data_IF_379403653591
#
_entry.id   IF_379403653591
#
_cell.length_a   1.000
_cell.length_b   1.000
_cell.length_c   1.000
_cell.angle_alpha   90.00
_cell.angle_beta   90.00
_cell.angle_gamma   90.00
#
_symmetry.space_group_name_H-M   'P 1'
#
loop_
_entity.id
_entity.type
_entity.pdbx_description
1 polymer ?
#
# COMPACT_ATOMS: atom_id res chain seq x y z
N UNK A 1 0.36 -7.36 39.41
CA UNK A 1 -0.07 -8.56 39.12
C UNK A 1 0.94 -7.98 37.48
N UNK A 2 2.19 -8.50 37.60
CA UNK A 2 3.35 -8.31 36.02
C UNK A 2 2.91 -9.77 35.17
N UNK A 3 2.95 -8.80 33.89
CA UNK A 3 2.90 -9.92 32.58
C UNK A 3 3.49 -11.21 32.32
N UNK A 4 4.45 -11.16 33.08
CA UNK A 4 5.17 -12.16 33.66
C UNK A 4 4.35 -13.26 34.10
N UNK A 5 3.92 -12.87 35.29
CA UNK A 5 2.89 -13.77 36.08
C UNK A 5 1.63 -14.19 35.38
N UNK A 6 1.16 -13.92 34.40
CA UNK A 6 0.06 -14.34 34.10
C UNK A 6 0.27 -15.19 32.94
N UNK A 7 1.46 -16.10 32.47
CA UNK A 7 1.74 -17.43 31.37
C UNK A 7 2.13 -18.56 32.53
N UNK A 8 2.03 -17.60 33.79
CA UNK A 8 2.04 -18.99 34.50
C UNK A 8 0.52 -19.96 35.48
N UNK A 9 -0.18 -18.85 34.71
CA UNK A 9 -1.79 -19.00 35.04
C UNK A 9 -2.46 -19.60 34.03
N UNK A 10 -2.60 -20.93 33.92
CA UNK A 10 -3.58 -21.82 33.44
C UNK A 10 -4.50 -21.67 32.61
N UNK A 11 -5.21 -20.67 33.11
CA UNK A 11 -6.75 -19.87 33.18
C UNK A 11 -6.60 -19.50 31.80
N UNK A 12 -5.67 -19.29 30.97
CA UNK A 12 -4.91 -18.57 29.74
C UNK A 12 -5.35 -19.51 29.01
N UNK A 13 -4.66 -21.29 29.20
CA UNK A 13 -4.98 -22.33 28.06
C UNK A 13 -6.50 -22.90 28.43
N UNK A 14 -6.76 -23.22 29.29
CA UNK A 14 -7.57 -23.52 29.38
C UNK A 14 -9.31 -23.11 29.01
N UNK A 15 -9.24 -21.77 29.36
CA UNK A 15 -10.20 -20.86 29.28
C UNK A 15 -10.75 -20.57 30.47
N UNK A 16 -11.71 -19.66 30.38
CA UNK A 16 -13.17 -19.53 31.49
C UNK A 16 -13.54 -20.66 31.74
N UNK A 17 -14.47 -21.32 32.66
CA UNK A 17 -14.79 -22.45 33.13
C UNK A 17 -15.81 -22.52 32.54
N UNK A 18 -16.75 -21.49 32.24
CA UNK A 18 -18.50 -21.21 31.10
C UNK A 18 -18.05 -22.07 29.69
N UNK A 19 -16.93 -22.62 29.28
CA UNK A 19 -16.33 -23.40 28.30
C UNK A 19 -16.57 -25.01 28.70
N UNK A 20 -16.19 -25.34 29.85
CA UNK A 20 -16.41 -26.50 29.96
C UNK A 20 -17.86 -26.95 30.42
N UNK A 21 -18.50 -26.40 30.72
CA UNK A 21 -19.66 -26.64 31.61
C UNK A 21 -20.78 -26.73 30.06
N UNK A 22 -21.24 -28.59 29.96
CA UNK A 22 -22.23 -28.85 29.19
C UNK A 22 -23.37 -28.59 28.78
N UNK A 23 -24.20 -27.69 29.76
CA UNK A 23 -25.22 -26.70 29.94
C UNK A 23 -25.17 -25.24 30.04
N UNK A 24 -24.36 -24.61 29.18
CA UNK A 24 -24.90 -23.06 28.87
C UNK A 24 -26.12 -23.34 28.26
N UNK A 25 -27.56 -22.44 28.95
CA UNK A 25 -28.71 -22.17 28.02
C UNK A 25 -28.10 -21.45 27.01
N UNK A 26 -28.29 -22.16 25.86
CA UNK A 26 -28.08 -21.05 24.94
C UNK A 26 -29.93 -21.42 24.51
N UNK A 27 -30.12 -19.87 24.35
CA UNK A 27 -31.32 -19.26 24.12
C UNK A 27 -31.79 -19.77 22.68
N UNK A 28 -31.41 -20.99 21.79
CA UNK A 28 -31.42 -21.06 20.56
C UNK A 28 -32.89 -21.77 20.79
N UNK A 29 -34.05 -21.05 20.01
CA UNK A 29 -35.16 -21.76 19.62
C UNK A 29 -35.26 -23.02 19.58
N UNK A 30 -35.60 -23.88 20.01
CA UNK A 30 -35.97 -25.79 19.94
C UNK A 30 -36.80 -25.78 18.77
N UNK A 31 -36.38 -25.81 17.53
CA UNK A 31 -37.26 -26.25 16.26
C UNK A 31 -36.16 -26.83 15.25
N UNK A 32 -36.47 -28.22 15.47
CA UNK A 32 -36.15 -29.21 14.60
C UNK A 32 -34.40 -29.16 14.16
N UNK A 33 -33.47 -29.52 14.27
CA UNK A 33 -32.27 -30.15 14.16
C UNK A 33 -32.18 -31.42 13.05
N UNK A 34 -32.65 -31.12 12.34
CA UNK A 34 -32.54 -31.55 11.32
C UNK A 34 -31.03 -31.84 10.43
N UNK A 35 -30.44 -32.80 10.67
CA UNK A 35 -29.59 -33.17 10.28
C UNK A 35 -29.33 -33.46 8.77
N UNK A 36 -29.52 -32.63 8.19
CA UNK A 36 -29.35 -32.21 6.95
C UNK A 36 -27.62 -32.15 6.57
N UNK A 37 -26.92 -32.64 6.63
CA UNK A 37 -25.92 -32.90 6.12
C UNK A 37 -25.05 -32.23 5.07
N UNK A 38 -25.81 -31.84 3.81
CA UNK A 38 -25.73 -31.42 2.82
C UNK A 38 -26.37 -29.71 2.60
N UNK A 39 -26.46 -29.31 3.82
CA UNK A 39 -27.01 -27.84 4.17
C UNK A 39 -25.72 -26.96 4.67
N UNK A 40 -24.41 -27.25 4.08
CA UNK A 40 -23.18 -27.00 4.01
C UNK A 40 -23.07 -26.27 2.98
N UNK A 41 -24.02 -25.34 2.35
CA UNK A 41 -23.89 -24.79 1.28
C UNK A 41 -22.78 -24.07 1.01
N UNK A 42 -21.61 -24.22 0.82
CA UNK A 42 -20.79 -23.12 0.55
C UNK A 42 -21.29 -21.74 0.77
N UNK A 43 -20.75 -20.91 1.87
CA UNK A 43 -21.07 -19.48 1.43
C UNK A 43 -20.44 -18.76 0.40
N UNK A 44 -21.10 -18.61 -0.19
CA UNK A 44 -20.46 -18.20 -1.51
C UNK A 44 -20.25 -16.77 -1.29
N UNK A 45 -19.55 -16.25 -0.92
CA UNK A 45 -19.39 -14.93 -0.60
C UNK A 45 -19.57 -13.64 -2.01
N UNK A 46 -20.48 -13.22 -1.91
CA UNK A 46 -21.05 -12.30 -3.10
C UNK A 46 -20.01 -11.45 -3.75
N UNK A 47 -18.88 -11.75 -4.04
CA UNK A 47 -17.92 -10.37 -4.34
C UNK A 47 -18.60 -9.54 -5.70
N UNK A 48 -19.49 -8.55 -4.45
CA UNK A 48 -19.75 -7.42 -4.98
C UNK A 48 -18.48 -6.20 -5.74
N UNK A 49 -17.84 -6.72 -6.71
CA UNK A 49 -16.92 -6.17 -7.65
C UNK A 49 -17.22 -4.31 -8.53
N UNK A 50 -17.79 -3.39 -7.30
CA UNK A 50 -17.71 -2.47 -7.49
C UNK A 50 -16.40 -1.76 -8.44
N UNK A 51 -16.41 -1.28 -9.70
CA UNK A 51 -15.31 -0.94 -10.70
C UNK A 51 -15.74 0.90 -10.12
N UNK A 52 -14.69 0.89 -9.39
CA UNK A 52 -14.73 2.62 -9.17
C UNK A 52 -13.90 3.12 -10.19
N UNK A 53 -13.90 3.60 -11.10
CA UNK A 53 -13.08 4.99 -11.86
C UNK A 53 -12.70 5.58 -11.33
N UNK A 54 -11.12 5.52 -10.71
CA UNK A 54 -10.37 6.59 -10.17
C UNK A 54 -9.50 7.37 -11.52
N UNK A 55 -10.04 8.54 -11.51
CA UNK A 55 -9.13 9.29 -12.44
C UNK A 55 -8.03 9.44 -12.08
N UNK A 56 -6.87 9.07 -12.18
CA UNK A 56 -5.65 9.03 -11.34
C UNK A 56 -4.71 10.09 -11.79
N UNK A 57 -5.52 11.62 -11.08
CA UNK A 57 -4.58 12.45 -10.86
C UNK A 57 -3.50 12.27 -10.00
N UNK A 58 -2.36 12.60 -10.91
CA UNK A 58 -0.97 12.29 -10.04
C UNK A 58 -0.62 13.32 -8.67
N UNK A 59 -0.93 12.37 -7.48
CA UNK A 59 -1.01 12.95 -6.35
C UNK A 59 0.50 12.89 -5.89
N UNK A 60 1.30 13.70 -5.28
CA UNK A 60 2.56 13.84 -4.88
C UNK A 60 2.22 12.75 -3.79
N UNK A 61 3.84 11.42 -3.58
CA UNK A 61 3.32 10.93 -2.27
C UNK A 61 4.35 11.18 -0.61
N UNK A 62 4.80 12.55 -1.22
CA UNK A 62 5.20 13.25 -0.24
C UNK A 62 5.23 14.50 -0.48
N UNK A 63 5.11 15.36 0.21
CA UNK A 63 5.28 16.81 0.09
C UNK A 63 7.16 16.82 -0.01
N UNK A 64 7.56 17.35 -0.94
CA UNK A 64 8.95 17.76 -1.06
C UNK A 64 9.59 18.95 -0.38
N UNK A 65 8.91 19.72 -0.12
CA UNK A 65 9.46 21.14 0.33
C UNK A 65 9.25 20.56 1.89
N UNK A 66 9.20 20.24 2.65
CA UNK A 66 9.32 19.70 4.16
C UNK A 66 10.60 18.83 3.94
N UNK A 67 11.45 18.75 3.15
CA UNK A 67 12.57 18.01 2.80
C UNK A 67 13.98 18.65 2.34
N UNK A 68 14.45 18.73 3.52
CA UNK A 68 16.04 19.27 2.86
C UNK A 68 17.10 18.69 2.92
N UNK A 69 16.93 16.78 2.42
CA UNK A 69 17.56 16.24 1.62
C UNK A 69 17.21 15.26 0.68
N UNK A 70 17.84 14.81 -0.22
CA UNK A 70 16.57 14.08 -1.05
C UNK A 70 17.62 12.91 -1.26
N UNK A 71 18.68 12.27 -0.18
CA UNK A 71 18.78 11.30 -0.07
C UNK A 71 17.68 10.22 0.94
N UNK A 72 17.23 11.09 1.57
CA UNK A 72 15.97 10.75 2.76
C UNK A 72 14.56 10.66 1.86
N UNK A 73 14.44 11.77 0.91
CA UNK A 73 13.30 11.69 -0.12
C UNK A 73 13.08 10.10 -0.49
N UNK A 74 14.67 9.70 -1.16
CA UNK A 74 14.24 8.57 -2.28
C UNK A 74 14.33 7.47 -1.24
N UNK A 75 15.01 7.63 -0.18
CA UNK A 75 14.79 6.29 0.48
C UNK A 75 13.24 6.17 1.32
N UNK A 76 12.48 6.93 1.77
CA UNK A 76 11.47 7.11 2.18
C UNK A 76 10.57 6.77 0.80
N UNK A 77 10.80 7.17 -0.35
CA UNK A 77 9.43 6.74 -1.45
C UNK A 77 10.31 5.11 -1.97
N UNK A 78 11.47 4.71 -1.94
CA UNK A 78 11.98 3.25 -1.92
C UNK A 78 11.01 2.35 -1.32
N UNK A 79 11.07 2.48 0.16
CA UNK A 79 10.11 1.99 1.38
C UNK A 79 8.60 1.92 0.89
N UNK A 80 7.95 3.00 0.96
CA UNK A 80 6.61 3.31 0.33
C UNK A 80 6.25 2.51 -0.89
N UNK A 81 6.81 2.39 -2.35
CA UNK A 81 7.07 1.63 -3.23
C UNK A 81 7.12 0.35 -2.94
N UNK A 82 8.18 -0.48 -2.21
CA UNK A 82 8.29 -1.81 -1.48
C UNK A 82 6.93 -2.07 -0.85
N UNK A 83 6.16 -1.48 -0.24
CA UNK A 83 5.15 -1.63 0.86
C UNK A 83 4.19 -2.08 -0.01
N UNK A 84 3.92 -1.00 -1.50
CA UNK A 84 2.78 -1.20 -1.66
C UNK A 84 2.96 -2.19 -2.87
N UNK A 85 4.35 -2.83 -3.39
CA UNK A 85 4.58 -4.16 -3.53
C UNK A 85 4.04 -5.03 -3.34
N UNK A 86 4.27 -4.87 -1.61
CA UNK A 86 4.54 -6.39 -0.83
C UNK A 86 2.79 -6.63 -0.65
N UNK A 87 1.87 -5.52 -0.54
CA UNK A 87 0.50 -5.39 -0.53
C UNK A 87 -0.12 -6.63 -1.72
N UNK A 88 0.53 -6.92 -2.60
CA UNK A 88 0.12 -7.48 -3.68
C UNK A 88 -0.06 -8.86 -3.51
N UNK A 89 -0.81 -9.37 -3.89
CA UNK A 89 -1.88 -10.71 -3.39
C UNK A 89 -0.64 -12.03 -3.94
N UNK A 90 -0.24 -11.31 -4.79
CA UNK A 90 0.72 -12.75 -5.83
C UNK A 90 2.48 -12.25 -5.96
N UNK A 91 2.68 -11.11 -5.09
CA UNK A 91 4.27 -10.73 -5.43
C UNK A 91 4.93 -11.36 -4.11
N UNK A 92 6.06 -11.49 -4.57
CA UNK A 92 7.34 -12.19 -3.64
C UNK A 92 7.56 -10.72 -3.06
N UNK A 93 7.93 -11.11 -0.96
CA UNK A 93 7.52 -10.03 -0.34
C UNK A 93 9.27 -9.94 -0.20
N UNK A 94 9.13 -8.42 -0.30
CA UNK A 94 11.03 -8.17 -0.23
C UNK A 94 10.89 -7.27 1.49
N UNK A 95 11.73 -8.04 2.43
CA UNK A 95 12.15 -7.78 3.65
C UNK A 95 13.74 -7.23 3.89
N UNK A 96 14.56 -7.74 2.72
CA UNK A 96 16.14 -7.22 3.41
C UNK A 96 16.57 -5.67 2.82
N UNK A 97 17.46 -5.02 3.22
CA UNK A 97 17.83 -4.04 2.96
C UNK A 97 17.69 -3.23 1.62
N UNK A 98 17.38 -2.14 1.15
CA UNK A 98 16.94 -1.19 -0.11
C UNK A 98 18.31 -1.57 -0.88
N UNK A 99 17.63 -1.98 -2.12
CA UNK A 99 18.24 -2.45 -2.96
C UNK A 99 18.66 -1.06 -4.08
N UNK A 100 20.09 -1.24 -4.43
CA UNK A 100 19.84 0.13 -5.72
C UNK A 100 19.05 0.11 -6.70
N UNK A 101 18.32 -0.76 -7.36
CA UNK A 101 17.23 -0.75 -8.04
C UNK A 101 16.07 -0.03 -7.82
N UNK A 102 15.67 -0.47 -6.56
CA UNK A 102 14.61 0.29 -5.31
C UNK A 102 14.38 1.81 -5.15
N UNK A 103 16.34 2.55 -5.05
CA UNK A 103 16.61 4.06 -4.89
C UNK A 103 16.03 4.55 -6.46
N UNK A 104 16.87 3.86 -7.20
CA UNK A 104 16.57 3.99 -8.85
C UNK A 104 15.27 4.45 -9.44
N UNK A 105 14.46 3.38 -8.90
CA UNK A 105 13.04 3.42 -9.56
C UNK A 105 11.87 4.53 -8.80
N UNK A 106 12.80 4.59 -7.27
CA UNK A 106 12.47 6.00 -6.53
C UNK A 106 13.28 7.50 -6.88
N UNK A 107 14.20 7.13 -7.61
CA UNK A 107 14.35 8.78 -8.08
C UNK A 107 13.76 8.68 -9.82
N UNK A 108 13.33 7.74 -10.50
CA UNK A 108 12.60 8.03 -11.48
C UNK A 108 11.17 7.86 -11.42
N UNK A 109 10.50 7.79 -10.10
CA UNK A 109 9.01 8.25 -9.83
C UNK A 109 8.77 9.71 -10.33
N UNK A 110 10.13 10.40 -8.85
CA UNK A 110 9.90 12.12 -8.92
C UNK A 110 10.52 12.56 -10.16
N UNK A 111 11.14 12.56 -10.50
CA UNK A 111 11.54 12.84 -11.79
C UNK A 111 10.76 12.50 -12.99
N UNK A 112 9.71 11.71 -13.13
CA UNK A 112 8.45 11.65 -13.87
C UNK A 112 7.42 12.24 -13.23
N UNK A 113 7.27 12.35 -12.18
CA UNK A 113 6.45 13.27 -11.67
C UNK A 113 6.47 15.11 -11.90
N UNK A 114 7.37 15.19 -11.59
CA UNK A 114 7.77 16.38 -11.77
C UNK A 114 7.97 17.22 -12.78
N UNK A 115 8.47 16.50 -13.91
CA UNK A 115 8.49 16.67 -15.69
C UNK A 115 6.74 16.30 -15.71
N UNK A 116 5.80 15.85 -15.09
CA UNK A 116 4.19 15.52 -15.58
C UNK A 116 3.50 17.12 -14.57
N UNK A 117 4.01 17.67 -13.55
CA UNK A 117 3.48 18.62 -12.82
C UNK A 117 3.78 19.99 -13.43
N UNK A 118 5.09 20.01 -13.71
CA UNK A 118 5.40 21.43 -13.61
C UNK A 118 5.75 21.52 -15.71
N UNK A 119 5.98 20.53 -16.30
CA UNK A 119 7.00 20.96 -17.68
C UNK A 119 5.74 19.90 -18.24
N UNK A 120 4.48 19.92 -17.97
CA UNK A 120 3.22 19.47 -18.56
C UNK A 120 3.28 19.82 -20.37
N UNK A 121 4.13 20.95 -20.68
CA UNK A 121 3.88 21.10 -21.85
C UNK A 121 5.23 21.09 -23.00
N UNK A 122 5.98 20.71 -22.34
CA UNK A 122 7.33 19.96 -22.83
C UNK A 122 7.51 18.73 -22.76
N UNK A 123 6.62 18.00 -22.03
CA UNK A 123 6.61 16.78 -21.54
C UNK A 123 5.51 15.83 -23.15
N UNK A 124 4.54 17.00 -23.38
CA UNK A 124 4.13 16.64 -24.29
C UNK A 124 3.97 16.62 -25.72
N UNK A 125 5.16 17.70 -25.61
CA UNK A 125 6.07 18.09 -27.13
C UNK A 125 6.83 16.62 -27.25
N UNK A 126 7.34 16.09 -26.23
CA UNK A 126 8.84 15.73 -26.48
C UNK A 126 7.99 14.30 -27.17
N UNK A 127 6.69 14.03 -26.29
CA UNK A 127 6.18 12.76 -26.39
C UNK A 127 5.86 12.89 -28.27
N UNK A 128 5.45 14.13 -28.76
CA UNK A 128 4.94 14.36 -30.13
C UNK A 128 5.96 14.36 -30.95
N UNK A 129 7.20 14.66 -30.75
CA UNK A 129 8.92 14.79 -31.25
C UNK A 129 8.90 16.62 -31.76
N UNK A 130 8.26 17.15 -31.22
CA UNK A 130 8.35 18.92 -31.48
C UNK A 130 9.33 19.03 -30.51
N UNK A 131 10.15 20.52 -31.60
CA UNK A 131 10.67 21.22 -30.74
C UNK A 131 10.62 21.81 -29.59
N UNK A 132 11.29 21.98 -28.06
CA UNK A 132 10.85 22.76 -27.13
C UNK A 132 11.17 24.20 -27.45
N UNK A 133 9.90 25.07 -26.64
CA UNK A 133 9.97 26.70 -27.05
C UNK A 133 11.07 27.23 -26.16
N UNK A 134 11.92 28.31 -26.69
CA UNK A 134 12.75 29.03 -25.89
C UNK A 134 12.48 29.66 -24.71
N UNK A 135 11.33 29.42 -24.24
CA UNK A 135 10.73 30.59 -22.97
C UNK A 135 10.42 29.52 -22.46
N UNK A 136 10.72 28.25 -22.21
CA UNK A 136 10.42 26.92 -21.51
C UNK A 136 11.11 27.15 -20.34
N UNK A 137 10.98 26.44 -19.23
CA UNK A 137 11.58 25.80 -17.63
C UNK A 137 12.91 24.68 -18.29
N UNK A 138 13.14 24.31 -19.40
CA UNK A 138 13.76 23.33 -19.79
C UNK A 138 14.93 24.21 -20.56
N UNK A 139 14.77 25.55 -21.28
CA UNK A 139 15.58 26.13 -21.83
C UNK A 139 16.95 26.75 -21.18
N UNK A 140 15.72 27.53 -19.39
CA UNK A 140 17.11 27.92 -18.54
C UNK A 140 17.72 27.04 -17.77
N UNK A 141 17.24 25.93 -17.87
CA UNK A 141 18.13 24.64 -17.31
C UNK A 141 19.57 24.61 -17.82
N UNK A 142 19.39 24.50 -19.00
CA UNK A 142 20.63 24.32 -20.22
C UNK A 142 21.46 25.65 -20.37
N UNK A 143 20.80 26.90 -19.60
CA UNK A 143 22.04 27.66 -19.59
C UNK A 143 23.02 28.13 -18.27
N UNK A 144 22.02 27.06 -17.34
CA UNK A 144 22.96 26.91 -15.76
C UNK A 144 24.46 26.49 -15.66
N UNK A 145 24.14 25.46 -16.72
CA UNK A 145 25.34 24.48 -17.01
C UNK A 145 26.65 24.70 -17.99
N UNK A 146 26.35 25.82 -18.19
CA UNK A 146 27.43 26.88 -19.29
C UNK A 146 28.41 28.07 -18.49
N UNK A 147 28.01 28.55 -17.09
CA UNK A 147 28.63 29.48 -16.22
C UNK A 147 30.00 28.69 -15.50
#
# INVERSE_FOLDING_TARGET
MSAKDLVKVEIWLTGPPWRLEPNIPCNIPSDSIDTDLDSIKEEKRKVVVSLLMIVESLQPLLNLDSYNNLDKVIRVTSYVLRSVNNCKHNRKKITDNLMVDELFNAEKFWVRFIQQTDLKTEYELGNQYKSVSRNSKLFCLKMDSCA
#
